data_IF_350156856895
#
_entry.id   IF_350156856895
#
_cell.length_a   1.000
_cell.length_b   1.000
_cell.length_c   1.000
_cell.angle_alpha   90.00
_cell.angle_beta   90.00
_cell.angle_gamma   90.00
#
_symmetry.space_group_name_H-M   'P 1'
#
loop_
_entity.id
_entity.type
_entity.pdbx_description
1 polymer ?
#
# COMPACT_ATOMS: atom_id res chain seq x y z
N UNK A 1 -11.75 26.68 13.75
CA UNK A 1 -11.08 26.29 12.87
C UNK A 1 -11.60 24.98 12.02
N UNK A 2 -11.96 25.18 10.90
CA UNK A 2 -12.60 24.05 10.31
C UNK A 2 -11.28 23.27 9.79
N UNK A 3 -11.73 21.92 9.31
CA UNK A 3 -10.54 20.67 8.72
C UNK A 3 -9.26 21.21 7.40
N UNK A 4 -10.20 21.95 6.96
CA UNK A 4 -9.48 22.68 5.58
C UNK A 4 -9.11 24.11 6.03
N UNK A 5 -8.09 24.43 5.53
CA UNK A 5 -7.22 25.67 5.82
C UNK A 5 -6.41 26.00 4.30
N UNK A 6 -6.23 26.89 4.09
CA UNK A 6 -5.68 27.66 3.01
C UNK A 6 -4.20 28.82 3.33
N UNK A 7 -3.44 29.21 2.47
CA UNK A 7 -2.40 29.44 2.55
C UNK A 7 -2.13 30.41 1.50
N UNK A 8 -1.39 30.93 1.58
CA UNK A 8 -0.49 31.16 -0.17
C UNK A 8 -0.46 30.50 -0.89
N UNK A 9 -0.79 29.74 -1.76
CA UNK A 9 -1.10 28.81 -2.56
C UNK A 9 -0.84 27.46 -1.97
N UNK A 10 -1.49 27.30 -1.21
CA UNK A 10 -0.95 26.08 -0.36
C UNK A 10 -2.69 25.73 0.68
N UNK A 11 -3.34 24.10 0.43
CA UNK A 11 -4.73 23.62 0.71
C UNK A 11 -3.85 22.64 2.03
N UNK A 12 -4.33 23.08 3.33
CA UNK A 12 -4.49 22.25 4.11
C UNK A 12 -5.05 21.04 4.52
N UNK A 13 -5.45 19.86 4.60
CA UNK A 13 -6.84 19.19 5.14
C UNK A 13 -6.02 18.37 6.24
N UNK A 14 -6.42 18.64 7.25
CA UNK A 14 -6.40 18.43 8.82
C UNK A 14 -6.72 17.38 9.02
N UNK A 15 -6.68 16.04 10.00
CA UNK A 15 -6.83 15.10 10.06
C UNK A 15 -7.86 13.96 9.37
N UNK A 16 -6.82 13.70 8.21
CA UNK A 16 -7.70 12.68 7.31
C UNK A 16 -7.95 12.01 7.36
N UNK A 17 -9.21 11.24 6.55
CA UNK A 17 -9.65 10.07 6.77
C UNK A 17 -10.07 9.49 5.04
N UNK A 18 -10.65 8.24 5.53
CA UNK A 18 -10.55 7.88 3.85
C UNK A 18 -12.38 8.45 3.43
N UNK A 19 -12.62 8.62 3.99
CA UNK A 19 -13.82 9.94 3.28
C UNK A 19 -13.49 10.90 2.75
N UNK A 20 -12.59 11.16 3.09
CA UNK A 20 -11.99 12.59 2.16
C UNK A 20 -11.34 11.84 0.73
N UNK A 21 -11.74 11.00 0.24
CA UNK A 21 -11.20 10.44 -1.38
C UNK A 21 -12.49 11.16 -2.13
N UNK A 22 -12.14 11.89 -3.03
CA UNK A 22 -13.13 12.01 -4.25
C UNK A 22 -12.61 13.31 -4.99
N UNK A 23 -13.67 13.95 -5.74
CA UNK A 23 -13.12 14.86 -6.83
C UNK A 23 -13.48 16.13 -5.78
N UNK A 24 -12.02 16.96 -5.59
CA UNK A 24 -11.81 17.96 -4.99
C UNK A 24 -11.87 19.40 -6.31
N UNK A 25 -12.76 20.39 -6.09
CA UNK A 25 -12.20 21.59 -6.94
C UNK A 25 -12.08 22.81 -6.11
N UNK A 26 -11.15 23.41 -6.68
CA UNK A 26 -10.60 24.46 -6.10
C UNK A 26 -10.91 26.01 -6.89
N UNK A 27 -11.53 27.10 -6.32
CA UNK A 27 -11.93 28.31 -7.05
C UNK A 27 -11.10 28.93 -6.52
N UNK A 28 -9.94 29.86 -7.18
CA UNK A 28 -9.27 30.43 -7.13
C UNK A 28 -9.97 32.20 -7.72
N UNK A 29 -9.67 32.89 -6.92
CA UNK A 29 -10.46 34.47 -6.99
C UNK A 29 -9.07 35.67 -6.67
N UNK A 30 -9.14 36.32 -7.99
CA UNK A 30 -7.95 36.97 -7.88
C UNK A 30 -8.56 38.72 -7.24
N UNK A 31 -7.97 39.55 -6.24
CA UNK A 31 -7.89 40.83 -5.94
C UNK A 31 -8.12 41.89 -6.78
N UNK A 32 -7.26 42.28 -7.91
CA UNK A 32 -7.24 43.39 -8.66
C UNK A 32 -7.23 43.10 -9.84
N UNK A 33 -8.28 44.56 -10.56
CA UNK A 33 -8.27 45.35 -11.70
C UNK A 33 -8.47 44.77 -12.98
N UNK A 34 -8.41 44.06 -13.00
CA UNK A 34 -9.14 42.90 -14.52
C UNK A 34 -10.08 41.93 -14.36
N UNK A 35 -11.38 42.14 -14.91
CA UNK A 35 -12.31 41.68 -15.60
C UNK A 35 -11.67 39.82 -15.76
N UNK A 36 -10.92 39.09 -14.64
CA UNK A 36 -10.59 37.77 -14.64
C UNK A 36 -11.40 36.81 -14.32
N UNK A 37 -12.08 36.09 -15.28
CA UNK A 37 -13.05 35.22 -14.56
C UNK A 37 -12.06 34.21 -13.46
N UNK A 38 -13.03 33.36 -12.24
CA UNK A 38 -12.55 32.58 -11.30
C UNK A 38 -12.08 31.34 -12.43
N UNK A 39 -10.81 31.29 -11.48
CA UNK A 39 -10.05 29.99 -12.48
C UNK A 39 -10.78 28.80 -10.98
N UNK A 40 -11.03 27.46 -11.97
CA UNK A 40 -11.02 26.39 -11.36
C UNK A 40 -10.15 25.15 -11.96
N UNK A 41 -9.55 24.52 -10.96
CA UNK A 41 -8.65 23.33 -10.63
C UNK A 41 -9.57 22.06 -10.39
N UNK A 42 -9.78 20.88 -10.85
CA UNK A 42 -9.61 19.86 -10.61
C UNK A 42 -8.68 18.98 -10.23
N UNK A 43 -8.72 17.76 -8.78
CA UNK A 43 -8.00 16.58 -8.61
C UNK A 43 -8.60 16.20 -7.76
N UNK A 44 -8.40 14.86 -8.08
CA UNK A 44 -8.58 13.25 -7.12
C UNK A 44 -7.62 13.52 -6.13
N UNK A 45 -8.40 13.62 -4.72
CA UNK A 45 -7.99 12.94 -3.73
C UNK A 45 -7.97 11.61 -3.59
N UNK A 46 -7.01 10.86 -3.08
CA UNK A 46 -7.52 9.25 -2.63
C UNK A 46 -6.51 9.29 -0.91
N UNK A 47 -7.31 8.56 -0.06
CA UNK A 47 -6.55 8.81 0.87
C UNK A 47 -6.64 7.31 1.67
N UNK A 48 -5.45 6.64 1.85
CA UNK A 48 -5.06 5.68 2.06
C UNK A 48 -4.67 5.12 3.88
N UNK A 49 -5.38 4.31 4.64
CA UNK A 49 -5.02 3.96 5.77
C UNK A 49 -3.35 3.12 5.15
N UNK A 50 -2.41 3.35 6.20
CA UNK A 50 -1.09 2.87 6.47
C UNK A 50 -1.26 1.00 6.57
N UNK A 51 -0.27 0.43 5.62
CA UNK A 51 -0.43 -1.16 6.00
C UNK A 51 0.34 -1.12 7.40
N UNK A 52 -0.74 -2.14 8.05
CA UNK A 52 0.39 -2.94 9.00
C UNK A 52 1.13 -4.14 8.47
N UNK A 53 2.19 -4.27 9.29
CA UNK A 53 2.97 -5.73 9.42
C UNK A 53 2.34 -6.73 8.98
N UNK A 54 2.48 -6.99 8.09
CA UNK A 54 2.11 -8.59 7.43
C UNK A 54 2.00 -9.57 8.37
N UNK A 55 1.16 -10.62 8.50
CA UNK A 55 1.40 -12.07 8.74
C UNK A 55 1.52 -12.90 7.92
N UNK A 56 2.18 -14.32 8.23
CA UNK A 56 2.66 -15.34 6.75
C UNK A 56 1.88 -15.85 7.85
N UNK A 57 0.89 -17.13 7.47
CA UNK A 57 0.27 -18.40 7.45
C UNK A 57 0.25 -19.30 6.72
N UNK A 58 0.71 -20.35 7.05
CA UNK A 58 0.71 -21.87 6.16
C UNK A 58 -0.03 -22.72 6.63
N UNK A 59 -0.40 -23.18 5.29
CA UNK A 59 -1.96 -24.25 5.45
C UNK A 59 -0.99 -25.78 4.62
N UNK A 60 -1.08 -26.70 5.19
CA UNK A 60 -0.58 -28.15 4.40
C UNK A 60 -1.77 -28.93 3.91
N UNK A 61 -1.92 -28.99 2.77
CA UNK A 61 -2.75 -29.91 2.09
C UNK A 61 -2.05 -31.10 1.19
N UNK A 62 -1.81 -31.93 2.17
CA UNK A 62 -1.11 -33.46 1.55
C UNK A 62 0.09 -32.65 1.30
N UNK A 63 0.71 -32.98 0.34
CA UNK A 63 1.89 -32.68 -0.91
C UNK A 63 2.19 -31.12 -0.78
N UNK A 64 1.35 -30.43 -0.95
CA UNK A 64 1.66 -29.10 -0.81
C UNK A 64 1.02 -28.14 0.03
N UNK A 65 2.10 -26.98 0.15
CA UNK A 65 2.19 -26.11 1.62
C UNK A 65 1.72 -24.84 0.89
N UNK A 66 0.49 -24.44 1.48
CA UNK A 66 0.21 -22.72 0.99
C UNK A 66 0.77 -21.93 1.81
N UNK A 67 1.52 -20.62 1.61
CA UNK A 67 1.72 -19.60 1.97
C UNK A 67 0.76 -18.46 2.10
N UNK A 68 0.19 -17.69 2.83
CA UNK A 68 -0.85 -17.17 2.93
C UNK A 68 -0.47 -15.73 3.45
N UNK A 69 -0.49 -14.33 2.67
CA UNK A 69 -0.02 -13.45 3.55
C UNK A 69 -0.93 -12.08 4.22
N UNK A 70 -1.53 -11.69 5.00
CA UNK A 70 -2.00 -10.58 5.84
C UNK A 70 -1.64 -9.96 6.39
N UNK A 71 -2.55 -8.56 6.04
CA UNK A 71 -1.79 -6.98 6.95
C UNK A 71 -3.54 -6.54 7.62
N UNK A 72 -3.55 -6.60 8.81
CA UNK A 72 -4.91 -6.37 9.58
C UNK A 72 -5.36 -4.66 9.35
N UNK A 73 -4.57 -3.92 8.90
CA UNK A 73 -4.69 -2.67 8.26
C UNK A 73 -4.25 -2.28 7.01
N UNK A 74 -5.03 -1.44 6.35
CA UNK A 74 -4.48 -1.21 5.40
C UNK A 74 -6.00 -0.70 3.67
N UNK A 75 -5.81 0.58 3.29
CA UNK A 75 -6.50 0.50 2.60
C UNK A 75 -5.84 -0.16 1.27
N UNK A 76 -6.78 -0.82 0.16
CA UNK A 76 -6.69 -1.40 -1.18
C UNK A 76 -4.88 -2.25 -1.36
N UNK A 77 -4.89 -2.89 -0.38
CA UNK A 77 -3.25 -3.43 -0.12
C UNK A 77 -2.59 -4.51 -1.07
N UNK A 78 -2.08 -4.24 -1.67
CA UNK A 78 -1.07 -5.40 -3.14
C UNK A 78 0.36 -5.93 -1.74
N UNK A 79 0.37 -7.16 -2.15
CA UNK A 79 0.92 -8.28 -1.87
C UNK A 79 2.06 -8.86 -2.79
N UNK A 80 3.34 -9.06 -2.31
CA UNK A 80 4.69 -9.71 -2.73
C UNK A 80 5.27 -10.43 -2.01
N UNK A 81 5.66 -11.17 -2.40
CA UNK A 81 6.57 -12.52 -1.99
C UNK A 81 7.91 -12.49 -2.23
N UNK A 82 8.98 -12.11 -1.51
CA UNK A 82 10.22 -12.68 -2.26
C UNK A 82 10.67 -13.78 -1.14
N UNK A 83 11.28 -14.70 -2.17
CA UNK A 83 12.30 -15.83 -2.18
C UNK A 83 13.29 -16.12 -1.87
N UNK A 84 14.35 -16.14 -1.18
CA UNK A 84 15.78 -16.25 -0.97
C UNK A 84 16.34 -17.69 -0.74
N UNK A 85 16.59 -18.12 -1.89
CA UNK A 85 17.17 -19.85 -1.65
C UNK A 85 18.55 -19.85 -0.49
N UNK A 86 19.01 -20.45 -0.50
CA UNK A 86 20.18 -21.23 0.56
C UNK A 86 21.83 -20.62 0.38
N UNK A 87 21.80 -20.19 -1.31
CA UNK A 87 22.84 -19.70 -2.07
C UNK A 87 22.80 -17.92 -1.49
N UNK A 88 21.58 -17.45 -1.50
CA UNK A 88 21.50 -16.21 -1.23
C UNK A 88 21.77 -14.85 -2.54
N UNK A 89 21.87 -15.88 -3.98
CA UNK A 89 22.62 -15.12 -4.98
C UNK A 89 20.90 -14.81 -5.66
N UNK A 90 19.71 -15.59 -5.86
CA UNK A 90 19.25 -15.55 -6.63
C UNK A 90 17.47 -14.69 -6.33
N UNK A 91 17.44 -13.95 -5.84
CA UNK A 91 15.86 -13.60 -4.93
C UNK A 91 14.50 -13.67 -6.09
N UNK A 92 13.65 -14.28 -5.96
CA UNK A 92 12.55 -14.28 -6.65
C UNK A 92 11.55 -13.43 -6.45
N UNK A 93 10.87 -12.85 -6.95
CA UNK A 93 9.88 -11.69 -6.54
C UNK A 93 9.04 -12.40 -7.09
N UNK A 94 7.44 -12.94 -6.28
CA UNK A 94 6.23 -13.49 -7.07
C UNK A 94 5.08 -12.15 -6.28
N UNK A 95 4.35 -11.88 -7.41
CA UNK A 95 2.53 -10.87 -6.46
C UNK A 95 1.69 -11.89 -6.35
N UNK A 96 1.29 -11.07 -5.05
CA UNK A 96 0.15 -12.01 -5.06
C UNK A 96 -0.05 -11.83 -3.74
N UNK A 97 -1.22 -12.42 -3.14
CA UNK A 97 -1.50 -12.28 -1.70
C UNK A 97 -0.87 -14.19 -1.15
N UNK A 98 -1.20 -15.06 -2.22
CA UNK A 98 -1.08 -16.62 -1.51
C UNK A 98 0.62 -16.92 -2.84
N UNK A 99 0.92 -18.01 -2.10
CA UNK A 99 2.09 -18.48 -2.72
C UNK A 99 1.89 -20.18 -2.61
N UNK A 100 2.31 -21.28 -3.73
CA UNK A 100 1.82 -22.34 -3.55
C UNK A 100 3.05 -23.04 -3.60
N UNK A 101 3.42 -23.93 -2.80
CA UNK A 101 4.81 -24.51 -2.90
C UNK A 101 4.70 -26.08 -2.78
N UNK A 102 5.39 -26.57 -3.54
CA UNK A 102 5.56 -28.15 -3.62
C UNK A 102 6.70 -28.35 -3.10
N UNK A 103 6.08 -29.66 -2.04
CA UNK A 103 6.67 -30.15 -0.55
C UNK A 103 8.17 -30.95 -1.18
N UNK A 104 8.16 -31.31 -2.01
CA UNK A 104 9.57 -32.05 -3.16
C UNK A 104 10.31 -31.55 -3.69
N UNK A 105 9.68 -30.17 -3.93
CA UNK A 105 10.50 -28.87 -4.18
C UNK A 105 11.50 -27.82 -3.16
N UNK A 106 10.86 -27.74 -2.14
CA UNK A 106 11.47 -26.98 -0.90
C UNK A 106 12.77 -27.50 -0.55
N UNK A 107 13.61 -26.61 -0.54
CA UNK A 107 14.94 -26.53 0.38
C UNK A 107 14.67 -26.10 1.88
N UNK A 108 15.20 -26.83 2.25
CA UNK A 108 15.49 -26.40 3.87
C UNK A 108 15.74 -24.97 4.28
N UNK A 109 16.67 -24.03 3.63
CA UNK A 109 16.93 -23.11 3.76
C UNK A 109 16.87 -21.92 3.13
N UNK A 110 15.13 -21.70 2.09
CA UNK A 110 14.77 -20.77 1.37
C UNK A 110 13.80 -20.37 2.27
N UNK A 111 14.22 -18.70 2.66
CA UNK A 111 13.07 -17.99 2.93
C UNK A 111 12.55 -17.62 2.67
N UNK A 112 11.13 -17.24 3.04
CA UNK A 112 10.20 -16.54 2.33
C UNK A 112 9.45 -15.58 3.34
N UNK A 113 9.62 -14.38 2.29
CA UNK A 113 9.34 -13.19 3.17
C UNK A 113 8.11 -12.04 2.25
N UNK A 114 7.09 -11.71 2.66
CA UNK A 114 6.05 -11.08 2.63
C UNK A 114 6.09 -9.56 2.44
N UNK A 115 5.88 -9.08 1.69
CA UNK A 115 5.73 -7.36 1.75
C UNK A 115 4.20 -6.91 1.55
N UNK A 116 3.38 -6.43 2.39
CA UNK A 116 2.45 -5.42 1.84
C UNK A 116 2.60 -3.99 1.69
N UNK A 117 1.88 -3.54 0.68
CA UNK A 117 2.22 -2.08 0.25
C UNK A 117 0.92 -1.27 -0.36
N UNK A 118 0.36 -0.21 -0.08
CA UNK A 118 -0.12 0.67 -0.87
C UNK A 118 0.53 2.10 -1.55
N UNK A 119 -0.13 2.83 -2.27
CA UNK A 119 0.85 4.25 -1.75
C UNK A 119 1.46 4.93 -1.19
N UNK A 120 0.43 4.73 0.30
CA UNK A 120 1.51 5.53 1.38
C UNK A 120 2.62 4.58 2.01
N UNK A 121 2.36 3.79 1.97
CA UNK A 121 3.47 2.61 2.77
C UNK A 121 3.63 1.66 2.22
N UNK A 122 5.08 1.18 2.96
CA UNK A 122 4.94 -0.51 2.88
C UNK A 122 5.29 -1.33 4.12
N UNK A 123 5.14 -2.39 3.98
CA UNK A 123 5.53 -3.30 5.87
C UNK A 123 6.09 -4.91 4.76
N UNK A 124 6.73 -5.25 5.97
CA UNK A 124 7.43 -6.83 5.70
C UNK A 124 6.86 -7.57 6.79
N UNK A 125 6.59 -8.67 6.68
CA UNK A 125 6.68 -10.01 7.39
C UNK A 125 8.03 -10.17 8.10
N UNK A 126 7.65 -11.15 9.31
CA UNK A 126 9.10 -12.08 9.77
C UNK A 126 9.15 -12.51 8.69
N UNK A 127 10.87 -13.23 8.07
CA UNK A 127 10.92 -14.51 7.40
C UNK A 127 10.47 -15.43 7.98
N UNK A 128 9.97 -16.68 7.42
CA UNK A 128 9.86 -18.09 7.48
C UNK A 128 10.51 -19.10 6.58
N UNK A 129 10.75 -20.21 7.17
CA UNK A 129 11.60 -21.33 6.72
C UNK A 129 10.95 -22.63 6.28
#
# INVERSE_FOLDING_TARGET
>A
MGRVSTGNDSIWLNNSSLSDSGLYQVKTKYRSGGFKSPEYTYFHLQVFEPVSKPNITAECLGSNVSLSCFSSQGTAVTYSWETLPPSGNDSCVHMGQQIDLQLHSLSPATTYTCTAHNPVSRATSNSVD
#
